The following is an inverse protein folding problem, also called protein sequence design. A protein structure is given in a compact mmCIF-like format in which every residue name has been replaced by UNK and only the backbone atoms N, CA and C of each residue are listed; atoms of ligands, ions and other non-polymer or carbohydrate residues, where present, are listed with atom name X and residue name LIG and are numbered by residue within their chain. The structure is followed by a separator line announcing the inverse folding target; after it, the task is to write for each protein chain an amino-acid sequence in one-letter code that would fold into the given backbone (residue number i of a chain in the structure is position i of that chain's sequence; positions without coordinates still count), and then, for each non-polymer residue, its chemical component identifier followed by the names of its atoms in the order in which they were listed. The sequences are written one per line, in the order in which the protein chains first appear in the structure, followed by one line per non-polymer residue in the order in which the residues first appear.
data_IF_250938404988
#
_entry.id   IF_250938404988
#
_cell.length_a   1.000
_cell.length_b   1.000
_cell.length_c   1.000
_cell.angle_alpha   90.00
_cell.angle_beta   90.00
_cell.angle_gamma   90.00
#
_symmetry.space_group_name_H-M   'P 1'
#
loop_
_entity.id
_entity.type
_entity.pdbx_description
1 polymer ?
#
# COMPACT_ATOMS: atom_id res chain seq x y z
N UNK A 1 6.29 10.62 0.05
CA UNK A 1 5.36 10.40 1.40
C UNK A 1 4.19 11.35 1.09
N UNK A 2 4.35 12.21 1.46
CA UNK A 2 3.10 13.43 0.98
C UNK A 2 2.38 13.47 -0.01
N UNK A 3 3.40 13.27 -1.02
CA UNK A 3 2.49 13.65 -2.54
C UNK A 3 2.79 12.27 -2.94
N UNK A 4 2.41 11.14 -2.63
CA UNK A 4 2.55 9.35 -2.87
C UNK A 4 1.27 9.57 -2.56
N UNK A 5 0.91 9.90 -0.97
CA UNK A 5 -0.75 9.85 -0.40
C UNK A 5 -1.52 11.08 -0.43
N UNK A 6 -1.13 12.26 -1.57
CA UNK A 6 -1.99 13.12 -1.93
C UNK A 6 -3.86 12.88 -1.83
N UNK A 7 -4.07 11.69 -2.65
CA UNK A 7 -5.17 11.62 -2.72
C UNK A 7 -5.94 11.11 -1.31
N UNK A 8 -5.09 11.24 -0.15
CA UNK A 8 -5.63 10.78 1.15
C UNK A 8 -5.06 12.51 2.16
N UNK A 9 -5.08 13.62 1.74
CA UNK A 9 -4.41 14.62 2.30
C UNK A 9 -5.66 15.61 2.96
N UNK A 10 -7.11 14.77 2.58
CA UNK A 10 -8.08 15.63 3.46
C UNK A 10 -8.49 14.75 4.60
N UNK A 11 -8.31 13.53 4.55
CA UNK A 11 -8.72 12.79 5.49
C UNK A 11 -7.62 12.62 7.08
N UNK A 12 -8.82 12.34 8.22
CA UNK A 12 -8.48 12.74 9.27
C UNK A 12 -6.56 11.95 9.87
N UNK A 13 -6.83 10.87 9.03
CA UNK A 13 -5.37 9.95 9.14
C UNK A 13 -3.92 10.42 8.45
N UNK A 14 -3.87 11.23 7.81
CA UNK A 14 -3.41 11.71 6.74
C UNK A 14 -1.81 12.06 6.98
N UNK A 15 -1.72 12.69 8.41
CA UNK A 15 -0.45 13.03 8.73
C UNK A 15 0.17 11.55 9.74
N UNK A 16 -0.90 11.20 10.14
CA UNK A 16 -0.54 9.67 11.08
C UNK A 16 -0.07 8.27 9.86
N UNK A 17 -0.64 8.56 8.64
CA UNK A 17 0.17 7.92 7.87
C UNK A 17 1.57 8.39 7.08
N UNK A 18 1.39 9.15 6.84
CA UNK A 18 2.74 9.91 6.41
C UNK A 18 3.60 10.13 7.52
N UNK A 19 3.78 10.32 8.56
CA UNK A 19 4.35 10.22 10.12
C UNK A 19 4.87 8.50 10.27
N UNK A 20 4.18 7.51 9.56
CA UNK A 20 4.07 6.12 9.54
C UNK A 20 5.25 5.53 8.95
N UNK A 21 4.85 6.02 7.47
CA UNK A 21 5.39 5.45 6.61
C UNK A 21 6.86 5.79 5.94
N UNK A 22 7.32 7.53 7.06
CA UNK A 22 8.80 8.02 6.90
C UNK A 22 9.49 7.61 8.12
N UNK A 23 9.17 6.96 8.96
CA UNK A 23 9.60 6.31 10.01
C UNK A 23 10.70 5.25 9.96
N UNK A 24 10.63 4.63 9.40
CA UNK A 24 11.90 3.80 8.65
C UNK A 24 11.65 3.29 7.46
N UNK A 25 12.77 3.10 6.86
CA UNK A 25 13.59 2.54 5.05
C UNK A 25 12.23 1.70 5.21
N UNK A 26 11.92 1.62 3.64
CA UNK A 26 10.60 1.24 2.91
C UNK A 26 11.59 0.24 1.35
N UNK A 27 10.94 -0.72 1.10
CA UNK A 27 11.74 -1.56 -0.07
C UNK A 27 10.43 -1.27 -1.10
N UNK A 28 11.02 -0.21 -2.62
CA UNK A 28 10.17 0.11 -3.29
C UNK A 28 10.42 -1.07 -4.17
N UNK A 29 9.44 -1.70 -5.42
CA UNK A 29 9.42 -2.69 -6.28
C UNK A 29 8.64 -2.36 -7.44
N UNK A 30 9.21 -2.97 -8.48
CA UNK A 30 7.95 -2.64 -9.87
C UNK A 30 7.56 -4.01 -10.29
N UNK A 31 6.41 -4.55 -10.42
CA UNK A 31 5.32 -5.79 -10.52
C UNK A 31 4.82 -5.80 -11.74
N UNK A 32 5.77 -6.46 -12.43
CA UNK A 32 5.36 -6.84 -14.24
C UNK A 32 4.82 -8.32 -14.31
N UNK A 33 3.71 -8.18 -14.57
CA UNK A 33 3.09 -9.24 -15.19
C UNK A 33 1.63 -9.58 -15.92
N UNK A 34 0.52 -10.17 -16.51
CA UNK A 34 -0.37 -10.18 -16.93
C UNK A 34 -1.59 -10.11 -15.37
N UNK A 35 -1.94 -8.76 -15.73
CA UNK A 35 -3.34 -8.36 -14.45
C UNK A 35 -2.63 -8.26 -13.24
N UNK A 36 -1.07 -7.66 -13.24
CA UNK A 36 -0.16 -7.48 -12.18
C UNK A 36 -1.40 -6.39 -10.93
N UNK A 37 -1.92 -5.40 -10.97
CA UNK A 37 -2.45 -4.92 -10.68
C UNK A 37 -3.56 -5.52 -9.34
N UNK A 38 -4.44 -6.43 -10.19
CA UNK A 38 -5.51 -7.08 -9.34
C UNK A 38 -4.60 -8.28 -8.93
N UNK A 39 -4.14 -9.03 -9.41
CA UNK A 39 -2.87 -10.28 -8.45
C UNK A 39 -2.17 -9.51 -7.50
N UNK A 40 -1.78 -8.46 -7.34
CA UNK A 40 -0.74 -8.29 -6.46
C UNK A 40 -1.48 -8.09 -5.16
N UNK A 41 -3.05 -7.37 -5.43
CA UNK A 41 -3.72 -7.03 -4.11
C UNK A 41 -4.46 -7.97 -4.19
N UNK A 42 -4.65 -9.13 -4.62
CA UNK A 42 -5.20 -10.82 -4.25
C UNK A 42 -3.91 -10.98 -3.36
N UNK A 43 -2.79 -11.61 -3.73
CA UNK A 43 -1.94 -11.86 -2.72
C UNK A 43 -1.47 -10.99 -1.55
N UNK A 44 -1.81 -9.49 -1.65
CA UNK A 44 -1.81 -8.72 -0.82
C UNK A 44 -2.61 -8.74 0.50
N UNK A 45 -4.02 -9.18 -0.21
CA UNK A 45 -5.49 -9.60 0.94
C UNK A 45 -6.17 -7.76 1.59
N UNK A 46 -6.65 -7.86 1.71
CA UNK A 46 -7.88 -6.95 2.49
C UNK A 46 -6.89 -5.99 3.91
N UNK A 47 -7.04 -4.59 3.27
CA UNK A 47 -6.46 -3.52 4.24
C UNK A 47 -6.56 -3.73 5.54
N UNK A 48 -7.79 -4.36 6.30
CA UNK A 48 -7.79 -4.36 7.38
C UNK A 48 -7.13 -5.61 8.08
N UNK A 49 -6.04 -5.93 8.90
CA UNK A 49 -5.57 -7.76 8.62
C UNK A 49 -6.38 -8.45 9.17
N UNK A 50 -7.11 -8.22 9.89
CA UNK A 50 -8.00 -9.23 10.19
C UNK A 50 -9.44 -9.24 9.66
N UNK A 51 -9.28 -8.91 8.69
CA UNK A 51 -10.66 -9.33 7.54
C UNK A 51 -9.73 -10.03 6.01
N UNK A 52 -8.42 -9.85 6.28
CA UNK A 52 -7.66 -10.51 5.02
C UNK A 52 -7.39 -11.83 5.49
N UNK A 53 -7.47 -12.74 4.62
CA UNK A 53 -7.35 -14.71 4.61
C UNK A 53 -6.47 -14.51 4.94
N UNK A 54 -5.97 -15.17 5.22
CA UNK A 54 -4.91 -16.49 5.49
C UNK A 54 -3.86 -16.87 4.87
N UNK A 55 -2.91 -16.55 4.88
CA UNK A 55 -1.75 -17.01 3.48
C UNK A 55 -1.40 -15.40 2.55
N UNK A 56 -2.68 -14.62 2.73
CA UNK A 56 -2.06 -12.74 1.99
C UNK A 56 -1.48 -12.83 3.11
N UNK A 57 -0.56 -11.40 2.37
CA UNK A 57 0.79 -10.95 3.62
C UNK A 57 -0.02 -9.90 4.22
N UNK A 58 -1.11 -9.23 4.30
CA UNK A 58 -1.63 -8.80 5.56
C UNK A 58 -2.82 -9.90 6.44
N UNK A 59 -2.53 -10.58 6.05
CA UNK A 59 -3.34 -11.81 6.72
C UNK A 59 -2.25 -12.34 7.73
N UNK A 60 -0.91 -12.57 7.38
CA UNK A 60 -0.15 -13.41 7.76
C UNK A 60 1.05 -12.33 8.50
N UNK A 61 0.78 -10.94 7.73
CA UNK A 61 2.17 -9.98 8.58
C UNK A 61 1.47 -8.52 9.20
N UNK A 62 0.39 -8.47 9.52
CA UNK A 62 -0.54 -6.92 9.43
C UNK A 62 -0.85 -7.29 10.69
N UNK A 63 -0.35 -5.85 11.26
CA UNK A 63 -0.44 -5.57 12.68
C UNK A 63 -2.10 -4.61 12.84
N UNK A 64 -2.09 -4.00 12.33
CA UNK A 64 -3.27 -2.98 12.21
C UNK A 64 -3.87 -2.24 11.30
N UNK A 65 -4.93 -1.71 10.57
CA UNK A 65 -5.30 -0.91 9.71
C UNK A 65 -4.33 -0.08 9.38
N UNK A 66 -3.51 0.64 9.84
CA UNK A 66 -2.83 1.52 9.54
C UNK A 66 -1.07 0.89 9.50
N UNK A 67 -0.48 -0.12 10.46
CA UNK A 67 0.18 -0.84 10.05
C UNK A 67 0.16 -2.02 9.39
N UNK A 68 -0.23 -2.21 8.21
CA UNK A 68 -0.72 -3.43 7.25
C UNK A 68 0.28 -3.61 6.54
N UNK A 69 1.36 -3.88 6.80
CA UNK A 69 3.00 -4.19 6.61
C UNK A 69 3.15 -3.71 4.87
N UNK A 70 1.88 -3.39 4.20
CA UNK A 70 2.19 -3.42 2.52
C UNK A 70 1.76 -2.26 1.58
N UNK A 71 1.99 -1.67 0.64
CA UNK A 71 1.24 -1.17 -0.26
C UNK A 71 1.33 -1.68 -1.67
N UNK A 72 0.10 -1.27 -2.68
CA UNK A 72 0.89 -1.51 -3.77
C UNK A 72 -1.10 -0.99 -4.78
N UNK A 73 -0.79 -0.19 -5.62
CA UNK A 73 -1.49 0.65 -6.75
C UNK A 73 -2.72 0.16 -6.72
N UNK A 74 -3.92 0.92 -6.73
CA UNK A 74 -5.39 0.47 -6.69
C UNK A 74 -5.82 -0.02 -8.47
N UNK A 75 -5.02 0.90 -9.13
CA UNK A 75 -4.99 1.28 -10.37
C UNK A 75 -4.23 1.94 -11.50
N UNK A 76 -4.15 1.49 -12.41
CA UNK A 76 -3.73 1.94 -13.57
C UNK A 76 -2.71 3.27 -13.66
N UNK A 77 -3.95 4.29 -13.57
CA UNK A 77 -3.63 5.26 -12.97
C UNK A 77 -3.33 5.83 -11.86
N UNK A 78 -3.38 5.66 -10.43
CA UNK A 78 -2.20 5.14 -9.50
C UNK A 78 -0.84 4.74 -8.99
N UNK A 79 -0.77 3.89 -10.41
CA UNK A 79 0.37 2.97 -10.56
C UNK A 79 1.08 4.10 -11.33
N UNK A 80 0.52 5.14 -12.51
CA UNK A 80 1.45 6.11 -13.03
C UNK A 80 1.96 7.25 -12.10
N UNK A 81 0.92 7.35 -11.32
CA UNK A 81 1.40 8.65 -10.40
C UNK A 81 2.24 8.14 -9.26
N UNK A 82 2.10 6.84 -8.23
CA UNK A 82 3.02 6.57 -7.66
C UNK A 82 4.36 6.16 -8.24
N UNK A 83 4.66 5.54 -9.27
CA UNK A 83 5.74 5.49 -9.88
C UNK A 83 6.21 6.44 -10.51
N UNK A 84 6.43 7.30 -10.84
CA UNK A 84 6.70 8.92 -10.64
C UNK A 84 7.38 9.77 -9.13
N UNK A 85 6.59 9.10 -8.78
CA UNK A 85 7.18 9.86 -7.55
C UNK A 85 8.29 9.17 -6.30
N UNK A 86 8.14 7.69 -6.80
CA UNK A 86 9.33 6.66 -5.91
C UNK A 86 10.54 6.47 -6.69
N UNK A 87 10.15 6.51 -7.98
CA UNK A 87 11.32 6.20 -9.39
C UNK A 87 11.95 7.50 -9.73
#
# INVERSE_FOLDING_TARGET
AKQFYSAHSSKPFFDELVSFITSGKVVAAIIECDNAISLTREIIGKTNPKEADAGTIRGDFGISITENSIHASDSSESFDKEVNVVF
#
